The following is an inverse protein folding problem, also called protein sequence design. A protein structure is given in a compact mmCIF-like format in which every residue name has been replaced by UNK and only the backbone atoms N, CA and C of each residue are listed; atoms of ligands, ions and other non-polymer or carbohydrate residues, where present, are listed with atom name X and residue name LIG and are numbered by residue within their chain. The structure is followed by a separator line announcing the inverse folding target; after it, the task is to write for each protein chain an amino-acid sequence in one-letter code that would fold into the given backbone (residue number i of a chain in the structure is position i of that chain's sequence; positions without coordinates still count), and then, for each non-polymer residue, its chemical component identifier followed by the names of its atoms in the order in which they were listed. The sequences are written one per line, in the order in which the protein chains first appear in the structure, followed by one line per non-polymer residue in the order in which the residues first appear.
data_IF_516739553881
#
_entry.id   IF_516739553881
#
_cell.length_a   1.000
_cell.length_b   1.000
_cell.length_c   1.000
_cell.angle_alpha   90.00
_cell.angle_beta   90.00
_cell.angle_gamma   90.00
#
_symmetry.space_group_name_H-M   'P 1'
#
loop_
_entity.id
_entity.type
_entity.pdbx_description
1 polymer ?
#
# COMPACT_ATOMS: atom_id res chain seq x y z
N UNK A 1 -9.93 18.82 -4.21
CA UNK A 1 -9.71 17.76 -4.75
C UNK A 1 -8.28 16.94 -4.20
N UNK A 2 -8.57 15.97 -4.42
CA UNK A 2 -7.08 14.99 -3.98
C UNK A 2 -6.50 14.57 -5.00
N UNK A 3 -5.34 15.45 -5.47
CA UNK A 3 -4.45 15.27 -6.38
C UNK A 3 -3.69 13.97 -6.51
N UNK A 4 -4.26 13.13 -7.52
CA UNK A 4 -3.53 11.67 -8.43
C UNK A 4 -4.63 10.83 -7.97
N UNK A 5 -5.84 11.05 -7.54
CA UNK A 5 -6.76 9.80 -7.86
C UNK A 5 -7.27 9.45 -8.70
N UNK A 6 -7.07 7.65 -9.18
CA UNK A 6 -7.10 7.23 -10.39
C UNK A 6 -8.75 6.55 -10.06
N UNK A 7 -10.02 6.90 -10.51
CA UNK A 7 -11.14 6.25 -10.09
C UNK A 7 -10.84 5.00 -10.43
N UNK A 8 -11.68 4.39 -9.45
CA UNK A 8 -11.65 2.21 -9.92
C UNK A 8 -12.02 2.08 -10.76
N UNK A 9 -13.08 2.82 -11.56
CA UNK A 9 -13.00 2.18 -13.47
C UNK A 9 -11.66 2.45 -14.24
N UNK A 10 -10.76 3.05 -13.96
CA UNK A 10 -9.72 3.26 -14.33
C UNK A 10 -8.52 2.53 -14.17
N UNK A 11 -8.84 1.36 -12.59
CA UNK A 11 -7.88 0.26 -12.71
C UNK A 11 -7.73 -0.81 -13.43
N UNK A 12 -6.25 -0.90 -13.66
CA UNK A 12 -6.12 -2.15 -14.93
C UNK A 12 -7.20 -3.09 -15.13
N UNK A 13 -7.80 -3.78 -15.88
CA UNK A 13 -9.01 -5.00 -15.65
C UNK A 13 -8.23 -6.24 -15.33
N UNK A 14 -6.57 -6.13 -15.80
CA UNK A 14 -5.87 -7.60 -14.97
C UNK A 14 -6.39 -7.56 -13.40
N UNK A 15 -6.31 -6.25 -12.81
CA UNK A 15 -6.14 -6.48 -11.44
C UNK A 15 -7.78 -6.61 -10.58
N UNK A 16 -8.66 -6.61 -11.56
CA UNK A 16 -10.11 -7.17 -11.25
C UNK A 16 -10.55 -8.47 -11.68
N UNK A 17 -9.42 -8.95 -12.55
CA UNK A 17 -9.61 -10.71 -12.48
C UNK A 17 -9.19 -11.42 -11.63
N UNK A 18 -8.67 -10.98 -10.63
CA UNK A 18 -7.87 -11.88 -9.72
C UNK A 18 -7.08 -13.55 -10.19
N UNK A 19 -7.08 -13.41 -11.92
CA UNK A 19 -6.02 -14.55 -12.55
C UNK A 19 -4.73 -14.52 -12.15
N UNK A 20 -3.97 -13.56 -11.97
CA UNK A 20 -2.90 -13.53 -12.09
C UNK A 20 -2.29 -13.25 -10.47
N UNK A 21 -1.01 -13.77 -10.42
CA UNK A 21 -0.28 -13.79 -8.77
C UNK A 21 0.39 -12.39 -9.09
N UNK A 22 0.32 -11.69 -8.42
CA UNK A 22 1.14 -10.76 -7.42
C UNK A 22 0.83 -8.89 -7.72
N UNK A 23 -0.76 -9.21 -7.38
CA UNK A 23 -1.41 -8.06 -7.60
C UNK A 23 -1.76 -8.28 -5.77
N UNK A 24 -1.10 -7.03 -5.00
CA UNK A 24 -1.40 -6.71 -3.80
C UNK A 24 -2.48 -6.05 -3.43
N UNK A 25 -3.24 -6.19 -2.75
CA UNK A 25 -4.73 -4.98 -2.25
C UNK A 25 -4.12 -4.36 -0.59
N UNK A 26 -4.31 -3.16 -0.20
CA UNK A 26 -3.52 -3.03 0.72
C UNK A 26 -4.32 -2.36 1.81
N UNK A 27 -5.37 -2.45 2.52
CA UNK A 27 -5.49 -1.40 3.85
C UNK A 27 -5.81 -1.37 4.79
N UNK A 28 -6.05 -0.69 5.70
CA UNK A 28 -5.73 0.34 6.69
C UNK A 28 -6.43 0.02 7.69
N UNK A 29 -6.51 -0.73 8.91
CA UNK A 29 -7.72 -1.21 9.65
C UNK A 29 -7.38 -0.02 11.20
N UNK A 30 -7.88 0.88 11.58
CA UNK A 30 -7.71 2.23 11.70
C UNK A 30 -8.29 2.03 13.27
N UNK A 31 -7.36 1.56 14.96
CA UNK A 31 -8.36 1.57 15.77
C UNK A 31 -9.11 2.78 16.80
N UNK A 32 -9.75 2.41 17.75
CA UNK A 32 -10.54 3.53 18.16
C UNK A 32 -10.05 4.65 19.32
N UNK A 33 -10.13 5.79 18.81
CA UNK A 33 -9.31 7.27 19.43
C UNK A 33 -7.89 7.25 18.72
N UNK A 34 -7.47 6.21 17.71
CA UNK A 34 -6.53 6.40 16.67
C UNK A 34 -5.70 5.77 17.43
N UNK A 35 -5.49 4.93 18.47
CA UNK A 35 -4.71 4.49 19.62
C UNK A 35 -4.13 3.22 18.47
N UNK A 36 -3.19 3.04 17.40
CA UNK A 36 -3.32 2.16 16.61
C UNK A 36 -3.68 1.32 15.48
N UNK A 37 -2.87 1.14 14.60
CA UNK A 37 -3.65 0.51 13.32
C UNK A 37 -3.07 -0.48 13.11
N UNK A 38 -4.05 -1.29 12.62
CA UNK A 38 -3.59 -2.44 11.64
C UNK A 38 -3.46 -2.41 10.02
N UNK A 39 -2.20 -2.68 9.71
CA UNK A 39 -1.94 -2.86 7.87
C UNK A 39 -2.41 -4.43 7.19
N UNK A 40 -3.38 -4.48 6.64
CA UNK A 40 -3.45 -5.52 5.71
C UNK A 40 -3.34 -5.64 4.08
N UNK A 41 -2.19 -6.58 3.90
CA UNK A 41 -1.66 -7.06 2.46
C UNK A 41 -2.55 -8.10 2.03
N UNK A 42 -2.79 -7.80 0.95
CA UNK A 42 -3.79 -9.39 0.45
C UNK A 42 -3.29 -9.41 -1.02
N UNK A 43 -2.60 -10.99 -1.25
CA UNK A 43 -2.88 -11.48 -2.96
C UNK A 43 -4.18 -11.01 -3.38
N UNK A 44 -4.15 -11.49 -4.43
CA UNK A 44 -5.67 -11.17 -4.74
C UNK A 44 -6.16 -12.43 -5.24
N UNK A 45 -5.13 -13.18 -6.11
CA UNK A 45 -5.42 -14.42 -6.68
C UNK A 45 -5.45 -15.69 -5.79
N UNK A 46 -4.32 -15.79 -4.46
CA UNK A 46 -3.94 -16.71 -3.76
C UNK A 46 -5.06 -16.30 -2.67
N UNK A 47 -5.57 -14.80 -2.36
CA UNK A 47 -5.79 -14.97 -1.21
C UNK A 47 -5.23 -15.17 0.21
N UNK A 48 -3.62 -14.48 -0.04
CA UNK A 48 -2.42 -14.84 0.87
C UNK A 48 -2.46 -13.00 1.75
N UNK A 49 -2.89 -13.43 2.59
CA UNK A 49 -2.88 -11.84 3.75
C UNK A 49 -1.89 -11.63 4.44
N UNK A 50 -1.21 -10.90 4.25
CA UNK A 50 -0.24 -10.66 5.66
C UNK A 50 -0.90 -9.20 6.43
N UNK A 51 -1.02 -9.24 7.94
CA UNK A 51 -1.31 -8.53 9.01
C UNK A 51 -0.20 -7.91 9.69
N UNK A 52 -0.03 -6.69 10.12
CA UNK A 52 0.88 -5.75 10.27
C UNK A 52 -0.13 -4.76 11.68
N UNK A 53 0.97 -5.09 13.07
CA UNK A 53 0.34 -4.08 13.87
C UNK A 53 0.63 -3.00 13.67
N UNK A 54 0.19 -2.06 13.68
CA UNK A 54 1.27 -0.25 13.86
C UNK A 54 0.96 0.21 15.25
N UNK A 55 2.12 1.17 15.52
CA UNK A 55 1.65 1.75 17.17
C UNK A 55 0.79 3.03 16.81
N UNK A 56 0.52 3.38 14.92
CA UNK A 56 -0.51 4.22 14.53
C UNK A 56 -0.79 4.29 13.09
N UNK A 57 -1.59 5.43 12.65
CA UNK A 57 -1.57 5.61 10.80
C UNK A 57 -0.94 6.62 10.03
N UNK A 58 0.67 7.42 10.83
CA UNK A 58 0.95 8.02 10.30
C UNK A 58 1.86 7.62 9.08
N UNK A 59 1.78 8.03 7.86
CA UNK A 59 2.33 7.71 6.45
C UNK A 59 3.61 7.46 6.66
N UNK A 60 4.45 7.87 7.62
CA UNK A 60 6.00 7.10 7.70
C UNK A 60 6.02 5.80 8.37
N UNK A 61 5.17 5.68 9.59
CA UNK A 61 4.88 4.37 9.51
C UNK A 61 4.88 2.95 8.78
N UNK A 62 3.21 3.60 8.29
CA UNK A 62 2.52 2.56 7.50
C UNK A 62 3.65 2.24 6.04
N UNK A 63 4.16 3.79 5.38
CA UNK A 63 5.42 3.13 4.51
C UNK A 63 6.09 2.24 4.46
N UNK A 64 7.39 2.13 6.12
CA UNK A 64 8.13 1.49 6.21
C UNK A 64 7.72 -0.16 6.83
N UNK A 65 6.49 0.25 7.21
CA UNK A 65 5.77 -1.55 7.23
C UNK A 65 5.54 -2.20 6.03
N UNK A 66 5.31 -1.31 5.24
CA UNK A 66 4.84 -1.94 3.95
C UNK A 66 6.20 -1.81 3.22
N UNK A 67 7.00 -1.39 2.90
CA UNK A 67 8.29 -1.63 2.65
C UNK A 67 8.96 -2.61 3.13
N UNK A 68 9.18 -2.82 4.37
CA UNK A 68 9.32 -4.07 4.87
C UNK A 68 8.91 -5.43 4.81
N UNK A 69 7.59 -5.44 4.91
CA UNK A 69 6.72 -6.56 4.50
C UNK A 69 6.54 -7.22 3.12
N UNK A 70 6.23 -6.07 1.58
CA UNK A 70 6.82 -6.27 0.30
C UNK A 70 8.49 -6.85 0.17
N UNK A 71 8.88 -6.05 0.76
CA UNK A 71 10.38 -6.44 0.34
C UNK A 71 11.07 -7.72 0.09
N UNK A 72 10.36 -8.57 0.72
CA UNK A 72 10.79 -10.33 0.67
C UNK A 72 9.80 -10.89 -0.59
N UNK A 73 8.92 -9.93 -0.82
CA UNK A 73 8.18 -10.58 -2.24
C UNK A 73 8.65 -9.44 -3.10
N UNK A 74 9.43 -8.52 -3.27
CA UNK A 74 9.96 -7.48 -4.50
C UNK A 74 9.51 -7.86 -5.84
N UNK A 75 10.06 -9.42 -6.30
CA UNK A 75 10.27 -9.82 -7.12
C UNK A 75 8.89 -10.16 -7.74
N UNK A 76 8.04 -10.29 -7.16
CA UNK A 76 6.69 -10.80 -7.89
C UNK A 76 5.56 -9.67 -7.52
N UNK A 77 6.23 -8.67 -7.39
CA UNK A 77 4.76 -7.45 -6.60
C UNK A 77 4.60 -6.58 -8.37
N UNK A 78 3.28 -6.94 -8.98
CA UNK A 78 2.95 -6.12 -9.87
C UNK A 78 1.98 -4.98 -9.87
N UNK A 79 1.48 -5.33 -8.56
CA UNK A 79 0.73 -3.87 -8.73
C UNK A 79 0.03 -3.93 -6.93
N UNK A 80 0.72 -2.85 -6.56
CA UNK A 80 -0.16 -2.80 -5.20
C UNK A 80 -1.59 -1.67 -5.48
N UNK A 81 -2.60 -2.06 -5.26
CA UNK A 81 -3.91 -1.00 -4.62
C UNK A 81 -4.27 -0.94 -3.16
N UNK A 82 -4.59 -0.04 -3.39
CA UNK A 82 -5.79 0.58 -2.27
C UNK A 82 -6.96 0.86 -1.98
N UNK A 83 -7.90 1.06 -1.30
CA UNK A 83 -9.47 1.51 -1.58
C UNK A 83 -9.37 3.16 -0.81
N UNK A 84 -7.85 3.72 0.25
CA UNK A 84 -8.13 4.71 1.13
C UNK A 84 -7.08 5.17 0.15
N UNK A 85 -7.39 6.07 -1.01
CA UNK A 85 -6.54 7.10 -1.92
C UNK A 85 -5.47 7.61 -0.62
N UNK A 86 -5.68 8.31 0.45
CA UNK A 86 -5.51 9.37 1.41
C UNK A 86 -4.07 8.93 2.08
N UNK A 87 -4.06 7.30 2.16
CA UNK A 87 -3.08 6.47 2.75
C UNK A 87 -2.07 6.16 2.00
N UNK A 88 -2.40 5.15 0.59
CA UNK A 88 -1.43 5.59 -0.65
C UNK A 88 -0.77 6.58 -0.66
N UNK A 89 -1.53 8.26 -0.84
CA UNK A 89 -1.12 8.93 -1.76
C UNK A 89 0.38 9.64 -0.56
N UNK A 90 -0.27 9.72 0.41
CA UNK A 90 1.13 9.76 1.63
C UNK A 90 2.03 9.28 1.56
N UNK A 91 1.69 7.87 1.31
CA UNK A 91 3.37 6.87 0.80
C UNK A 91 3.79 6.89 -0.06
N UNK A 92 3.48 7.38 -1.47
CA UNK A 92 3.58 7.22 -2.09
C UNK A 92 4.36 9.06 -2.80
N UNK A 93 3.68 9.63 -1.90
CA UNK A 93 4.28 11.05 -1.89
C UNK A 93 6.26 11.09 -0.46
N UNK A 94 6.19 10.55 0.11
CA UNK A 94 6.96 9.66 1.05
C UNK A 94 8.40 9.03 0.65
N UNK A 95 7.62 7.88 -0.12
CA UNK A 95 8.90 7.54 -0.78
C UNK A 95 9.14 8.17 -2.23
N UNK A 96 8.66 9.28 -2.83
CA UNK A 96 9.28 10.13 -4.09
C UNK A 96 10.19 10.51 -3.60
N UNK A 97 9.78 11.47 -2.25
CA UNK A 97 10.62 12.70 -1.34
C UNK A 97 11.75 12.16 -0.46
N UNK A 98 12.20 10.12 -0.48
CA UNK A 98 13.09 9.75 -0.03
C UNK A 98 13.90 9.27 -1.29
N UNK A 99 13.44 8.91 -2.20
CA UNK A 99 14.19 8.90 -3.30
C UNK A 99 14.64 10.53 -3.37
N UNK A 100 14.40 11.34 -4.10
CA UNK A 100 14.30 12.29 -4.72
C UNK A 100 16.12 13.23 -3.61
N UNK A 101 15.80 12.81 -2.31
CA UNK A 101 16.94 12.68 -0.82
C UNK A 101 18.07 12.05 -1.25
N UNK A 102 17.95 10.76 -2.06
CA UNK A 102 18.97 9.66 -1.67
C UNK A 102 19.89 10.00 -3.35
N UNK A 103 18.97 10.81 -4.26
CA UNK A 103 19.82 11.20 -5.99
C UNK A 103 20.12 12.20 -5.47
N UNK A 104 21.47 12.52 -4.30
CA UNK A 104 22.63 13.72 -4.91
C UNK A 104 23.53 12.89 -5.03
N UNK A 105 23.72 12.42 -5.97
CA UNK A 105 25.14 12.38 -6.80
C UNK A 105 24.82 12.11 -8.42
#
# INVERSE_FOLDING_TARGET
MIKNRKPIRLRPEIVLTNQEFGHFEVDLIVGTEHKGAILTIVERKTKFLIMRKLSGKKAKILAKAMTCTLLAYKDYVKTITSDNELEIGSIREYLLKKQKKQTIF
#
